data_IF_377849647657
#
_entry.id   IF_377849647657
#
_cell.length_a   1.000
_cell.length_b   1.000
_cell.length_c   1.000
_cell.angle_alpha   90.00
_cell.angle_beta   90.00
_cell.angle_gamma   90.00
#
_symmetry.space_group_name_H-M   'P 1'
#
loop_
_entity.id
_entity.type
_entity.pdbx_description
1 polymer ?
#
# COMPACT_ATOMS: atom_id res chain seq x y z
N UNK A 1 18.04 -12.13 2.70
CA UNK A 1 18.46 -11.81 1.49
C UNK A 1 17.71 -10.70 1.74
N UNK A 2 18.25 -9.24 1.19
CA UNK A 2 17.40 -8.07 1.40
C UNK A 2 16.82 -8.00 0.09
N UNK A 3 15.72 -7.20 0.42
CA UNK A 3 14.47 -7.04 -1.12
C UNK A 3 15.49 -6.14 -1.80
N UNK A 4 15.56 -7.16 -3.00
CA UNK A 4 16.71 -6.66 -4.22
C UNK A 4 15.89 -6.13 -5.23
N UNK A 5 15.08 -4.65 -4.93
CA UNK A 5 15.12 -3.72 -6.31
C UNK A 5 13.43 -4.21 -6.89
N UNK A 6 13.26 -5.34 -6.74
CA UNK A 6 11.62 -5.31 -7.12
C UNK A 6 10.55 -5.01 -5.84
N UNK A 7 11.00 -4.43 -4.42
CA UNK A 7 9.41 -4.59 -3.85
C UNK A 7 8.43 -3.64 -4.68
N UNK A 8 7.17 -4.08 -4.69
CA UNK A 8 5.95 -3.33 -5.37
C UNK A 8 4.88 -3.43 -4.11
N UNK A 9 5.11 -2.81 -3.53
CA UNK A 9 4.20 -2.14 -2.08
C UNK A 9 2.90 -1.94 -2.73
N UNK A 10 2.76 -1.23 -3.80
CA UNK A 10 1.74 -0.50 -5.26
C UNK A 10 1.11 -1.23 -5.95
N UNK A 11 0.26 -1.68 -5.57
CA UNK A 11 -0.65 -2.27 -6.93
C UNK A 11 -0.79 -1.20 -8.03
N UNK A 12 -0.99 -1.77 -9.22
CA UNK A 12 -1.00 -0.53 -10.70
C UNK A 12 -2.56 -0.91 -11.62
N UNK A 13 -2.70 -0.14 -12.03
CA UNK A 13 -4.40 -0.26 -12.70
C UNK A 13 -5.50 -0.85 -12.00
N UNK A 14 -5.70 -1.52 -12.81
CA UNK A 14 -7.20 -2.47 -11.90
C UNK A 14 -6.65 -3.45 -10.72
N UNK A 15 -6.04 -3.99 -10.15
CA UNK A 15 -5.35 -4.19 -8.67
C UNK A 15 -5.55 -3.25 -7.11
N UNK A 16 -5.13 -1.57 -8.34
CA UNK A 16 -5.41 -0.85 -7.40
C UNK A 16 -7.06 -0.15 -7.15
N UNK A 17 -8.07 -0.09 -7.79
CA UNK A 17 -9.20 -0.11 -7.51
C UNK A 17 -9.79 -1.32 -6.89
N UNK A 18 -9.81 -2.25 -7.02
CA UNK A 18 -10.25 -3.71 -6.28
C UNK A 18 -9.48 -3.37 -5.05
N UNK A 19 -8.19 -3.16 -4.76
CA UNK A 19 -7.91 -3.05 -3.27
C UNK A 19 -8.22 -1.69 -2.96
N UNK A 20 -8.38 -0.69 -3.32
CA UNK A 20 -8.81 0.35 -2.71
C UNK A 20 -10.57 -0.10 -2.15
N UNK A 21 -11.38 -0.75 -3.25
CA UNK A 21 -12.75 -1.14 -2.43
C UNK A 21 -12.98 -1.96 -1.63
N UNK A 22 -11.68 -2.91 -1.36
CA UNK A 22 -11.68 -3.96 -0.67
C UNK A 22 -11.47 -3.41 0.51
N UNK A 23 -10.40 -2.70 0.56
CA UNK A 23 -9.79 -1.88 1.93
C UNK A 23 -10.91 -0.64 2.56
N UNK A 24 -11.50 -0.12 1.75
CA UNK A 24 -12.75 0.72 2.25
C UNK A 24 -14.23 -0.29 3.14
N UNK A 25 -14.02 -1.78 2.58
CA UNK A 25 -14.99 -2.32 2.83
C UNK A 25 -14.37 -3.17 4.65
N UNK A 26 -13.02 -3.03 4.53
CA UNK A 26 -12.41 -3.83 5.97
C UNK A 26 -12.36 -2.65 6.68
N UNK A 27 -12.77 -1.64 6.24
CA UNK A 27 -12.50 0.14 7.01
C UNK A 27 -13.87 -0.29 7.64
N UNK A 28 -15.13 -0.18 7.21
CA UNK A 28 -16.11 -0.49 7.06
C UNK A 28 -16.65 -1.27 8.37
N UNK A 29 -15.96 -2.72 8.05
CA UNK A 29 -16.47 -3.80 8.91
C UNK A 29 -15.69 -3.44 10.29
N UNK A 30 -14.79 -2.34 10.65
CA UNK A 30 -14.32 -2.07 11.92
C UNK A 30 -13.43 -3.16 12.36
N UNK A 31 -12.56 -4.30 10.77
CA UNK A 31 -11.64 -4.59 11.07
C UNK A 31 -10.08 -4.11 11.47
N UNK A 32 -9.73 -3.12 11.21
CA UNK A 32 -9.17 -2.38 11.49
C UNK A 32 -8.45 -2.17 13.20
N UNK A 33 -7.54 -3.02 13.71
CA UNK A 33 -7.35 -2.40 15.54
C UNK A 33 -6.63 -1.34 15.59
N UNK A 34 -6.40 -0.21 14.40
CA UNK A 34 -5.61 1.27 14.83
C UNK A 34 -6.54 2.11 13.50
N UNK A 35 -6.92 3.10 13.64
CA UNK A 35 -7.46 4.13 12.72
C UNK A 35 -6.68 4.26 11.19
N UNK A 36 -7.16 3.30 10.32
CA UNK A 36 -6.58 3.39 9.39
C UNK A 36 -6.25 4.60 8.59
N UNK A 37 -5.48 5.57 8.30
CA UNK A 37 -4.82 6.24 7.31
C UNK A 37 -5.31 5.54 5.85
N UNK A 38 -6.44 7.12 5.09
CA UNK A 38 -7.23 6.44 3.79
C UNK A 38 -6.08 5.71 3.01
N UNK A 39 -6.97 5.29 1.86
CA UNK A 39 -6.49 4.38 1.12
C UNK A 39 -5.11 5.15 0.42
N UNK A 40 -5.61 6.71 0.18
CA UNK A 40 -4.65 7.92 -0.62
C UNK A 40 -3.04 7.49 0.33
N UNK A 41 -3.07 8.23 1.39
CA UNK A 41 -1.86 7.94 2.34
C UNK A 41 -1.44 7.05 2.74
N UNK A 42 -2.25 5.88 3.10
CA UNK A 42 -1.61 4.59 3.13
C UNK A 42 -0.53 4.45 1.36
N UNK A 43 -1.16 4.48 0.51
CA UNK A 43 -0.42 4.48 -0.73
C UNK A 43 0.58 5.56 -0.94
N UNK A 44 0.42 6.09 -0.64
CA UNK A 44 1.83 7.43 -0.42
C UNK A 44 2.66 6.85 0.57
N UNK A 45 2.54 6.85 1.32
CA UNK A 45 3.63 5.60 2.47
C UNK A 45 4.17 4.72 2.00
N UNK A 46 3.47 3.71 0.94
CA UNK A 46 4.18 2.68 0.20
C UNK A 46 4.97 2.99 -0.92
N UNK A 47 4.63 3.81 -1.37
CA UNK A 47 5.09 4.52 -2.94
C UNK A 47 6.42 4.87 -2.32
N UNK A 48 6.55 5.87 -1.33
CA UNK A 48 7.64 6.40 -0.73
C UNK A 48 8.63 5.21 0.28
N UNK A 49 8.40 4.06 0.35
CA UNK A 49 8.67 3.17 1.22
C UNK A 49 9.43 2.16 0.12
N UNK A 50 8.35 1.93 -1.39
CA UNK A 50 8.95 1.49 -2.47
C UNK A 50 10.34 2.68 -3.02
N UNK A 51 10.10 3.31 -3.27
CA UNK A 51 10.73 4.03 -3.78
C UNK A 51 12.52 4.18 -2.78
N UNK A 52 12.65 4.43 -1.77
CA UNK A 52 13.83 4.44 -1.09
C UNK A 52 14.18 2.80 -1.32
N UNK A 53 13.00 1.66 -0.89
CA UNK A 53 13.72 0.29 -0.93
C UNK A 53 14.48 0.19 -2.84
N UNK A 54 13.85 0.96 -3.27
CA UNK A 54 14.40 -0.10 -5.05
C UNK A 54 15.24 1.17 -5.32
N UNK A 55 15.79 2.34 -4.33
CA UNK A 55 16.82 3.03 -4.51
C UNK A 55 18.59 2.40 -4.65
N UNK A 56 18.95 2.00 -5.87
CA UNK A 56 20.01 1.36 -5.72
C UNK A 56 21.23 2.26 -4.56
N UNK A 57 21.60 1.69 -3.14
CA UNK A 57 22.53 2.59 -2.48
C UNK A 57 23.72 2.74 -3.14
#
# INVERSE_FOLDING_TARGET
MAVGGALKLVPEGESRTVLEQDYQHMIDDGLLLDVPDTFDPLMRRCAEIETRANKPA
#
